data_IF_655227494328
#
_entry.id   IF_655227494328
#
_cell.length_a   1.000
_cell.length_b   1.000
_cell.length_c   1.000
_cell.angle_alpha   90.00
_cell.angle_beta   90.00
_cell.angle_gamma   90.00
#
_symmetry.space_group_name_H-M   'P 1'
#
loop_
_entity.id
_entity.type
_entity.pdbx_description
1 polymer ?
#
# COMPACT_ATOMS: atom_id res chain seq x y z
N UNK A 1 -5.56 -14.64 -14.56
CA UNK A 1 -6.64 -15.42 -14.12
C UNK A 1 -6.97 -14.87 -12.76
N UNK A 2 -8.27 -15.32 -12.15
CA UNK A 2 -9.10 -14.61 -11.28
C UNK A 2 -9.17 -16.14 -10.86
N UNK A 3 -9.65 -16.02 -9.15
CA UNK A 3 -10.33 -17.04 -8.75
C UNK A 3 -10.69 -16.21 -7.70
N UNK A 4 -11.77 -16.67 -7.13
CA UNK A 4 -12.96 -16.50 -5.78
C UNK A 4 -13.96 -17.48 -4.69
N UNK A 5 -14.09 -17.45 -4.22
CA UNK A 5 -15.17 -18.45 -3.80
C UNK A 5 -16.67 -18.30 -4.00
N UNK A 6 -17.08 -17.48 -3.97
CA UNK A 6 -18.09 -16.46 -4.36
C UNK A 6 -19.00 -16.63 -5.71
N UNK A 7 -19.50 -17.68 -6.24
CA UNK A 7 -20.10 -17.44 -7.30
C UNK A 7 -20.59 -16.18 -7.98
N UNK A 8 -21.70 -15.68 -7.15
CA UNK A 8 -22.18 -13.88 -7.92
C UNK A 8 -21.01 -13.63 -8.28
N UNK A 9 -20.31 -12.92 -6.97
CA UNK A 9 -18.83 -12.17 -7.68
C UNK A 9 -18.15 -12.58 -9.18
N UNK A 10 -17.95 -13.88 -9.19
CA UNK A 10 -17.84 -14.61 -10.41
C UNK A 10 -18.58 -14.42 -11.33
N UNK A 11 -19.81 -14.72 -11.50
CA UNK A 11 -21.14 -14.35 -12.48
C UNK A 11 -20.66 -12.61 -13.01
N UNK A 12 -21.01 -11.56 -12.07
CA UNK A 12 -20.61 -10.08 -12.42
C UNK A 12 -19.11 -10.03 -12.71
N UNK A 13 -17.97 -10.85 -12.87
CA UNK A 13 -16.40 -10.69 -13.40
C UNK A 13 -17.27 -11.27 -14.64
N UNK A 14 -17.90 -12.55 -14.84
CA UNK A 14 -18.00 -12.73 -16.41
C UNK A 14 -18.71 -12.15 -17.26
N UNK A 15 -19.93 -11.02 -16.49
CA UNK A 15 -20.90 -10.11 -17.17
C UNK A 15 -19.66 -8.98 -17.58
N UNK A 16 -18.57 -8.77 -16.73
CA UNK A 16 -17.70 -7.85 -17.53
C UNK A 16 -17.21 -8.03 -18.40
N UNK A 17 -16.44 -9.51 -18.56
CA UNK A 17 -15.65 -10.02 -19.55
C UNK A 17 -16.21 -9.73 -20.59
N UNK A 18 -17.65 -10.50 -21.10
CA UNK A 18 -18.08 -10.23 -22.10
C UNK A 18 -18.96 -8.59 -22.31
N UNK A 19 -19.23 -7.64 -21.66
CA UNK A 19 -19.36 -6.64 -21.98
C UNK A 19 -18.08 -6.23 -22.34
N UNK A 20 -17.16 -6.29 -21.79
CA UNK A 20 -15.50 -5.60 -22.39
C UNK A 20 -15.14 -6.13 -23.75
N UNK A 21 -15.60 -7.30 -24.17
CA UNK A 21 -14.23 -7.78 -24.89
C UNK A 21 -13.25 -9.01 -23.98
N UNK A 22 -13.00 -8.54 -22.82
CA UNK A 22 -11.43 -9.15 -22.41
C UNK A 22 -11.15 -11.01 -22.72
N UNK A 23 -10.51 -10.88 -23.82
CA UNK A 23 -9.99 -12.46 -24.06
C UNK A 23 -9.05 -13.27 -23.28
N UNK A 24 -8.41 -12.13 -22.22
CA UNK A 24 -7.19 -12.61 -21.72
C UNK A 24 -7.55 -12.58 -20.11
N UNK A 25 -8.99 -12.85 -19.89
CA UNK A 25 -9.47 -12.99 -18.65
C UNK A 25 -9.68 -14.46 -18.25
N UNK A 26 -9.18 -15.23 -17.38
CA UNK A 26 -9.91 -16.69 -17.07
C UNK A 26 -9.97 -16.26 -15.65
N UNK A 27 -11.19 -16.71 -15.73
CA UNK A 27 -12.07 -16.83 -13.96
C UNK A 27 -11.94 -18.44 -13.44
N UNK A 28 -11.82 -19.16 -12.59
CA UNK A 28 -12.53 -19.87 -11.42
C UNK A 28 -12.51 -19.90 -9.71
N UNK A 29 -13.20 -20.72 -9.91
CA UNK A 29 -14.51 -20.69 -8.32
C UNK A 29 -13.67 -21.68 -7.72
N UNK A 30 -12.93 -21.17 -6.80
CA UNK A 30 -11.24 -21.55 -6.34
C UNK A 30 -10.80 -20.84 -4.97
N UNK A 31 -10.89 -21.46 -4.07
CA UNK A 31 -10.37 -21.09 -2.91
C UNK A 31 -8.91 -21.22 -2.74
N UNK A 32 -7.90 -20.07 -2.15
CA UNK A 32 -6.78 -19.62 -2.20
C UNK A 32 -5.82 -20.25 -2.28
N UNK A 33 -5.92 -21.37 -0.78
CA UNK A 33 -5.40 -22.46 -0.38
C UNK A 33 -5.24 -23.34 -1.61
N UNK A 34 -6.33 -23.56 -2.57
CA UNK A 34 -6.10 -24.56 -3.59
C UNK A 34 -5.62 -23.69 -5.15
N UNK A 35 -5.46 -22.69 -5.17
CA UNK A 35 -4.64 -21.98 -6.15
C UNK A 35 -3.46 -23.22 -7.08
N UNK A 36 -2.42 -23.61 -6.04
CA UNK A 36 -1.37 -24.52 -7.01
C UNK A 36 -2.15 -25.61 -7.63
N UNK A 37 -4.14 -26.02 -7.77
CA UNK A 37 -3.97 -26.83 -8.65
C UNK A 37 -4.16 -26.82 -10.21
N UNK A 38 -4.10 -25.03 -10.01
CA UNK A 38 -3.62 -24.63 -11.97
C UNK A 38 -2.93 -25.20 -12.69
N UNK A 39 -1.49 -25.40 -11.41
CA UNK A 39 -0.21 -26.14 -12.23
C UNK A 39 0.12 -24.68 -12.73
N UNK A 40 0.08 -23.71 -12.78
CA UNK A 40 0.77 -22.57 -12.91
C UNK A 40 1.87 -21.38 -12.03
N UNK A 41 2.42 -20.90 -12.41
CA UNK A 41 3.67 -20.02 -12.15
C UNK A 41 3.12 -18.33 -13.06
N UNK A 42 2.92 -17.88 -11.65
CA UNK A 42 2.92 -15.98 -11.81
C UNK A 42 4.15 -15.09 -11.71
N UNK A 43 3.91 -14.03 -12.40
CA UNK A 43 4.62 -12.78 -12.66
C UNK A 43 4.51 -12.08 -11.33
N UNK A 44 3.05 -11.92 -11.06
CA UNK A 44 2.44 -11.17 -10.12
C UNK A 44 1.23 -11.69 -10.04
N UNK A 45 0.87 -11.67 -8.55
CA UNK A 45 -0.38 -12.02 -8.08
C UNK A 45 -0.64 -10.83 -6.60
N UNK A 46 -1.85 -10.72 -7.10
CA UNK A 46 -2.94 -9.69 -6.32
C UNK A 46 -3.84 -9.87 -5.71
N UNK A 47 -3.74 -10.03 -4.29
CA UNK A 47 -4.48 -10.43 -3.17
C UNK A 47 -4.97 -9.44 -1.95
N UNK A 48 -5.86 -8.46 -2.22
CA UNK A 48 -6.45 -7.62 -1.89
C UNK A 48 -7.31 -7.84 -1.26
N UNK A 49 -7.65 -7.67 -0.28
CA UNK A 49 -8.97 -7.95 0.80
C UNK A 49 -10.04 -9.34 1.33
N UNK A 50 -8.43 -10.20 1.30
CA UNK A 50 -8.75 -11.68 0.80
C UNK A 50 -8.51 -12.73 2.19
N UNK A 51 -6.88 -12.41 2.29
CA UNK A 51 -6.28 -13.45 3.32
C UNK A 51 -6.42 -13.06 4.79
N UNK A 52 -7.40 -12.13 5.08
CA UNK A 52 -7.45 -11.67 6.76
C UNK A 52 -8.86 -12.52 6.74
N UNK A 53 -9.71 -12.68 5.66
CA UNK A 53 -10.82 -13.48 6.09
C UNK A 53 -10.70 -15.47 6.23
N UNK A 54 -9.85 -15.82 5.60
CA UNK A 54 -9.34 -17.15 5.42
C UNK A 54 -9.58 -17.40 7.26
N UNK A 55 -9.60 -18.36 7.53
CA UNK A 55 -9.75 -19.41 8.45
C UNK A 55 -8.22 -19.66 9.09
N UNK A 56 -7.58 -19.55 8.33
CA UNK A 56 -5.52 -19.72 8.44
C UNK A 56 -4.88 -18.96 7.39
N UNK A 57 -5.04 -17.63 7.31
CA UNK A 57 -4.22 -16.92 6.51
C UNK A 57 -2.87 -17.66 6.41
N UNK A 58 -2.25 -17.88 6.97
CA UNK A 58 -0.32 -18.60 6.45
C UNK A 58 -1.14 -19.61 5.84
N UNK A 59 -1.65 -20.70 5.60
CA UNK A 59 -1.81 -21.61 4.55
C UNK A 59 -2.31 -20.71 3.30
N UNK A 60 -3.40 -19.73 3.16
CA UNK A 60 -3.53 -19.28 1.81
C UNK A 60 -2.13 -18.93 1.49
N UNK A 61 -0.77 -17.59 2.28
CA UNK A 61 -0.26 -17.39 2.31
C UNK A 61 1.15 -18.60 1.08
N UNK A 62 0.88 -19.19 2.09
CA UNK A 62 1.88 -20.87 1.89
C UNK A 62 1.85 -21.14 0.55
N UNK A 63 0.05 -21.19 -0.12
CA UNK A 63 -0.54 -21.68 -1.14
C UNK A 63 0.22 -20.64 -2.37
N UNK A 64 -0.03 -19.15 -2.07
CA UNK A 64 0.71 -18.27 -3.11
C UNK A 64 1.75 -18.38 -3.23
N UNK A 65 2.80 -18.56 -2.17
CA UNK A 65 4.38 -18.97 -2.11
C UNK A 65 4.98 -19.75 -3.30
N UNK A 66 4.06 -21.09 -3.34
CA UNK A 66 4.32 -21.92 -4.68
C UNK A 66 4.15 -21.84 -5.55
N UNK A 67 3.18 -20.49 -6.08
CA UNK A 67 2.82 -20.21 -7.27
C UNK A 67 3.34 -19.31 -8.19
N UNK A 68 4.03 -18.28 -6.95
CA UNK A 68 5.25 -17.02 -7.96
C UNK A 68 6.42 -17.42 -8.43
N UNK A 69 6.20 -16.87 -9.26
CA UNK A 69 8.11 -17.32 -10.38
C UNK A 69 8.99 -16.58 -9.04
N UNK A 70 10.69 -16.80 -9.96
CA UNK A 70 11.29 -16.39 -9.01
C UNK A 70 11.77 -14.89 -8.77
N UNK A 71 11.15 -14.23 -9.92
CA UNK A 71 11.15 -12.95 -10.00
C UNK A 71 9.94 -12.22 -10.06
N UNK A 72 8.69 -12.60 -9.22
CA UNK A 72 7.52 -13.02 -9.38
C UNK A 72 7.63 -12.02 -7.96
N UNK A 73 6.37 -10.92 -7.84
CA UNK A 73 5.99 -10.12 -7.05
C UNK A 73 4.39 -10.49 -6.77
N UNK A 74 4.42 -10.91 -5.15
CA UNK A 74 2.84 -10.98 -4.71
C UNK A 74 2.70 -9.14 -4.11
N UNK A 75 1.32 -8.34 -5.08
CA UNK A 75 0.89 -7.53 -4.14
C UNK A 75 -0.21 -7.84 -3.10
N UNK A 76 0.01 -7.01 -1.52
CA UNK A 76 -0.85 -7.64 -0.61
C UNK A 76 -1.60 -6.45 -0.40
N UNK A 77 -3.06 -6.80 0.58
CA UNK A 77 -3.84 -5.55 1.26
C UNK A 77 -4.47 -6.14 2.12
N UNK A 78 -3.79 -6.08 3.66
CA UNK A 78 -4.20 -6.63 4.96
C UNK A 78 -4.95 -5.20 5.98
N UNK A 79 -6.00 -5.76 6.77
CA UNK A 79 -6.57 -4.59 7.47
C UNK A 79 -5.68 -4.47 8.48
N UNK A 80 -5.54 -2.90 8.94
CA UNK A 80 -4.48 -2.51 9.99
C UNK A 80 -5.55 -2.47 11.18
N UNK A 81 -4.78 -3.01 12.11
CA UNK A 81 -4.95 -3.52 13.69
C UNK A 81 -5.62 -1.76 14.26
N UNK A 82 -4.22 -0.70 14.23
CA UNK A 82 -4.61 0.54 14.72
C UNK A 82 -5.36 1.00 14.69
N UNK A 83 -5.56 1.66 12.69
CA UNK A 83 -6.60 2.14 12.23
C UNK A 83 -7.90 1.58 12.05
N UNK A 84 -8.62 0.56 12.13
CA UNK A 84 -9.60 -0.06 12.45
C UNK A 84 -10.14 -0.51 13.79
N UNK A 85 -9.14 0.03 14.82
CA UNK A 85 -10.22 -0.36 16.45
C UNK A 85 -11.27 0.24 16.38
N UNK A 86 -11.73 1.04 16.01
CA UNK A 86 -13.33 1.58 16.28
C UNK A 86 -13.85 0.76 15.44
N UNK A 87 -13.88 0.17 14.81
CA UNK A 87 -14.14 -1.10 13.71
C UNK A 87 -14.11 -2.68 14.83
N UNK A 88 -13.24 -3.11 15.38
CA UNK A 88 -13.41 -3.72 16.05
C UNK A 88 -14.02 -3.92 17.05
N UNK A 89 -13.99 -2.50 18.18
CA UNK A 89 -14.92 -2.23 19.18
C UNK A 89 -16.65 -2.82 18.81
N UNK A 90 -16.65 -2.66 17.61
CA UNK A 90 -18.43 -2.44 16.90
C UNK A 90 -18.45 -3.74 16.26
N UNK A 91 -17.41 -4.60 16.16
CA UNK A 91 -17.68 -5.95 15.63
C UNK A 91 -18.26 -6.89 16.50
N UNK A 92 -17.59 -6.42 18.13
CA UNK A 92 -17.85 -7.06 19.33
C UNK A 92 -19.24 -6.96 19.64
N UNK A 93 -19.89 -5.88 19.46
CA UNK A 93 -21.01 -5.24 19.92
C UNK A 93 -22.30 -6.10 19.24
N UNK A 94 -21.80 -5.91 17.73
CA UNK A 94 -22.91 -6.40 16.85
C UNK A 94 -23.00 -7.90 16.98
N UNK A 95 -21.47 -8.83 17.60
CA UNK A 95 -21.73 -10.30 17.87
C UNK A 95 -22.19 -10.43 19.15
N UNK A 96 -22.26 -9.55 19.89
CA UNK A 96 -22.94 -9.76 21.79
C UNK A 96 -24.37 -9.52 21.00
N UNK A 97 -24.57 -8.54 20.40
CA UNK A 97 -26.05 -8.56 19.61
C UNK A 97 -26.68 -9.90 18.94
N UNK A 98 -25.68 -10.59 18.81
CA UNK A 98 -26.31 -12.28 17.51
C UNK A 98 -26.41 -11.23 16.36
N UNK A 99 -26.19 -10.21 15.74
CA UNK A 99 -26.44 -9.88 14.25
C UNK A 99 -25.92 -10.50 13.36
N UNK A 100 -26.59 -10.79 12.19
CA UNK A 100 -25.78 -11.39 11.08
C UNK A 100 -26.17 -10.90 9.81
N UNK A 101 -25.58 -11.51 8.54
CA UNK A 101 -25.59 -11.14 7.26
C UNK A 101 -26.85 -10.79 6.70
N UNK A 102 -28.03 -10.18 7.33
CA UNK A 102 -29.09 -9.96 6.91
C UNK A 102 -29.65 -8.38 6.89
N UNK A 103 -30.70 -8.07 5.98
CA UNK A 103 -31.08 -6.64 5.78
C UNK A 103 -31.53 -6.60 6.94
N UNK A 104 -32.43 -6.56 8.32
CA UNK A 104 -32.85 -6.12 9.49
C UNK A 104 -31.03 -6.09 10.57
N UNK A 105 -30.51 -6.59 10.28
CA UNK A 105 -29.05 -6.22 10.83
C UNK A 105 -28.16 -5.10 10.28
N UNK A 106 -28.57 -5.15 9.11
CA UNK A 106 -27.76 -3.90 8.48
C UNK A 106 -28.62 -2.34 8.82
N UNK A 107 -29.58 -2.66 9.22
CA UNK A 107 -30.67 -1.24 9.75
C UNK A 107 -30.32 -1.37 11.10
N UNK A 108 -30.31 -2.84 11.62
CA UNK A 108 -29.44 -2.40 13.22
C UNK A 108 -27.90 -1.86 13.27
N UNK A 109 -27.09 -2.06 12.48
CA UNK A 109 -26.06 -1.01 11.86
C UNK A 109 -26.21 0.02 11.81
N UNK A 110 -26.92 0.44 11.14
CA UNK A 110 -26.89 2.01 10.66
C UNK A 110 -27.46 2.52 11.72
N UNK A 111 -28.42 1.99 12.38
CA UNK A 111 -29.01 2.93 13.74
C UNK A 111 -27.77 2.96 14.59
N UNK A 112 -27.16 1.85 15.29
CA UNK A 112 -26.25 1.65 15.84
C UNK A 112 -24.85 2.96 15.77
N UNK A 113 -24.75 3.04 14.12
CA UNK A 113 -23.77 4.25 14.19
C UNK A 113 -24.32 5.33 14.25
N UNK A 114 -25.80 6.30 14.00
CA UNK A 114 -26.02 6.64 14.11
C UNK A 114 -26.30 7.73 15.44
N UNK A 115 -26.30 6.73 16.47
CA UNK A 115 -26.52 7.37 18.05
C UNK A 115 -24.92 7.38 18.13
N UNK A 116 -23.86 7.00 17.89
CA UNK A 116 -22.68 6.98 18.41
C UNK A 116 -21.90 8.59 19.06
N UNK A 117 -21.16 8.23 20.36
CA UNK A 117 -20.91 9.70 20.94
C UNK A 117 -19.87 10.14 19.53
N UNK A 118 -19.96 11.64 19.52
CA UNK A 118 -18.61 12.04 18.46
C UNK A 118 -17.36 11.62 18.88
N UNK A 119 -16.68 11.36 19.81
CA UNK A 119 -15.60 10.80 20.63
C UNK A 119 -15.30 9.06 20.53
N UNK A 120 -16.67 8.87 19.43
CA UNK A 120 -15.75 7.05 19.71
C UNK A 120 -15.09 6.82 18.37
N UNK A 121 -14.46 6.34 18.82
CA UNK A 121 -13.12 5.53 17.80
C UNK A 121 -13.06 5.56 16.44
N UNK A 122 -14.70 4.71 15.95
CA UNK A 122 -14.80 5.25 14.99
C UNK A 122 -15.07 6.03 13.70
N UNK A 123 -15.17 7.02 14.30
CA UNK A 123 -14.89 8.32 13.59
C UNK A 123 -14.08 8.23 12.48
N UNK A 124 -12.95 7.87 13.17
CA UNK A 124 -11.46 8.01 12.37
C UNK A 124 -11.50 7.28 10.71
N UNK A 125 -12.31 6.17 10.90
CA UNK A 125 -12.64 5.07 10.15
C UNK A 125 -13.03 5.53 9.24
N UNK A 126 -14.69 6.14 9.64
CA UNK A 126 -15.82 6.55 9.14
C UNK A 126 -15.72 7.37 8.05
N UNK A 127 -14.56 8.52 7.88
CA UNK A 127 -13.60 9.60 7.55
C UNK A 127 -13.06 9.06 6.26
N UNK A 128 -12.79 7.96 6.01
CA UNK A 128 -11.91 7.35 4.87
C UNK A 128 -12.54 6.29 4.32
N UNK A 129 -13.55 5.73 4.53
CA UNK A 129 -14.58 4.44 4.59
C UNK A 129 -15.96 4.58 3.38
N UNK A 130 -16.01 5.16 2.22
CA UNK A 130 -16.93 5.78 1.60
C UNK A 130 -17.93 4.81 1.58
N UNK A 131 -17.29 3.31 1.47
CA UNK A 131 -17.67 2.00 0.92
C UNK A 131 -19.25 1.52 2.51
N UNK A 132 -19.00 2.33 3.50
CA UNK A 132 -20.13 2.18 4.26
C UNK A 132 -21.22 3.20 4.01
N UNK A 133 -21.61 3.84 3.32
CA UNK A 133 -22.44 4.81 2.73
C UNK A 133 -23.73 3.21 1.61
N UNK A 134 -22.83 2.10 1.44
CA UNK A 134 -23.91 1.21 1.01
C UNK A 134 -23.71 -0.30 2.09
N UNK A 135 -25.22 -0.74 1.81
CA UNK A 135 -25.13 -2.11 2.60
C UNK A 135 -24.23 -3.17 2.57
N UNK A 136 -23.41 -3.62 1.37
CA UNK A 136 -22.30 -4.26 1.00
C UNK A 136 -21.43 -4.02 1.86
N UNK A 137 -20.97 -2.73 2.48
CA UNK A 137 -19.98 -2.44 3.12
C UNK A 137 -20.06 -2.48 4.23
N UNK A 138 -21.46 -1.91 4.74
CA UNK A 138 -21.63 -2.32 6.10
C UNK A 138 -21.62 -4.06 6.83
N UNK A 139 -22.13 -4.78 5.16
CA UNK A 139 -21.83 -6.21 6.05
C UNK A 139 -20.69 -6.71 5.84
N UNK A 140 -20.03 -6.49 4.96
CA UNK A 140 -18.66 -6.31 5.30
C UNK A 140 -17.72 -6.31 6.16
N UNK A 141 -17.62 -4.77 6.48
CA UNK A 141 -17.15 -4.24 7.75
C UNK A 141 -17.81 -4.78 9.02
N UNK A 142 -19.08 -4.80 9.25
CA UNK A 142 -19.80 -5.21 10.79
C UNK A 142 -20.21 -6.75 11.01
N UNK A 143 -20.49 -7.12 9.46
CA UNK A 143 -21.33 -8.68 9.80
C UNK A 143 -20.58 -9.81 9.33
N UNK A 144 -19.21 -9.69 8.76
CA UNK A 144 -18.33 -10.74 8.44
C UNK A 144 -18.13 -11.13 9.52
N UNK A 145 -18.67 -13.01 9.67
CA UNK A 145 -18.40 -13.42 10.59
C UNK A 145 -16.52 -14.18 10.76
N UNK A 146 -15.76 -13.52 10.43
CA UNK A 146 -14.52 -13.52 10.15
C UNK A 146 -13.53 -12.76 9.95
N UNK A 147 -12.86 -11.78 10.41
CA UNK A 147 -11.76 -10.81 10.00
C UNK A 147 -10.75 -10.79 11.32
N UNK A 148 -10.03 -10.53 10.37
CA UNK A 148 -8.27 -10.52 11.31
C UNK A 148 -7.85 -9.04 11.03
N UNK A 149 -7.47 -8.28 12.02
CA UNK A 149 -6.95 -7.16 11.49
C UNK A 149 -5.48 -7.19 12.15
N UNK A 150 -4.44 -7.01 11.33
CA UNK A 150 -2.87 -6.84 11.66
C UNK A 150 -2.09 -5.50 11.75
N UNK A 151 -0.87 -5.86 12.52
CA UNK A 151 0.30 -5.04 13.01
C UNK A 151 0.89 -4.85 11.70
N UNK A 152 1.85 -3.99 11.27
CA UNK A 152 2.98 -4.32 10.26
C UNK A 152 3.69 -5.36 10.77
N UNK A 153 4.35 -5.54 11.68
CA UNK A 153 5.11 -6.52 12.40
C UNK A 153 4.40 -7.98 12.06
N UNK A 154 3.15 -8.27 12.50
CA UNK A 154 2.31 -9.35 11.73
C UNK A 154 2.19 -9.44 10.62
N UNK A 155 1.87 -8.47 9.28
CA UNK A 155 2.07 -8.73 8.25
C UNK A 155 3.58 -9.30 8.05
N UNK A 156 5.11 -8.87 8.62
CA UNK A 156 6.20 -9.44 8.34
C UNK A 156 5.77 -10.59 8.66
N UNK A 157 5.31 -11.29 10.02
CA UNK A 157 5.51 -12.40 10.22
C UNK A 157 5.01 -13.24 9.49
N UNK A 158 3.73 -13.21 8.91
CA UNK A 158 2.78 -13.77 7.87
C UNK A 158 3.42 -13.91 6.79
N UNK A 159 4.44 -13.18 6.23
CA UNK A 159 5.08 -13.22 4.70
C UNK A 159 6.12 -13.92 5.26
N UNK A 160 7.17 -13.60 6.38
CA UNK A 160 7.89 -14.68 6.42
C UNK A 160 8.28 -15.96 6.76
N UNK A 161 7.00 -16.26 7.62
CA UNK A 161 6.68 -17.47 8.07
C UNK A 161 5.86 -18.01 7.38
N UNK A 162 5.85 -18.03 5.74
CA UNK A 162 5.39 -18.45 4.55
C UNK A 162 6.61 -18.73 3.65
N UNK A 163 8.02 -18.50 4.04
CA UNK A 163 9.08 -18.59 2.88
C UNK A 163 9.18 -17.69 2.10
N UNK A 164 8.70 -16.60 2.33
CA UNK A 164 8.71 -15.58 1.53
C UNK A 164 9.77 -14.05 2.07
N UNK A 165 9.66 -13.43 1.50
CA UNK A 165 10.42 -11.79 2.14
C UNK A 165 9.44 -10.68 1.73
N UNK A 166 9.52 -9.80 2.64
CA UNK A 166 8.63 -8.92 2.92
C UNK A 166 9.55 -7.50 1.86
N UNK A 167 9.22 -7.54 0.79
CA UNK A 167 10.19 -6.61 0.05
C UNK A 167 9.92 -5.07 0.43
N UNK A 168 8.22 -4.09 0.36
CA UNK A 168 8.32 -3.36 0.32
C UNK A 168 6.45 -2.98 0.80
N UNK A 169 6.94 -1.46 1.49
CA UNK A 169 5.52 -1.04 1.82
C UNK A 169 4.77 -0.29 0.26
N UNK A 170 3.69 -0.40 -0.23
CA UNK A 170 3.60 0.05 -1.36
C UNK A 170 2.73 1.65 -1.22
N UNK A 171 2.79 1.80 -0.23
CA UNK A 171 1.94 2.66 0.68
C UNK A 171 2.79 3.24 1.43
N UNK A 172 3.92 3.88 1.91
CA UNK A 172 4.65 4.36 2.46
C UNK A 172 4.87 5.28 3.22
N UNK A 173 3.94 6.41 3.51
CA UNK A 173 3.53 7.81 4.06
C UNK A 173 3.13 7.73 5.60
N UNK A 174 2.27 6.92 5.80
CA UNK A 174 1.79 6.26 6.86
C UNK A 174 2.50 5.99 8.05
N UNK A 175 3.66 5.42 7.46
CA UNK A 175 5.23 4.59 8.14
C UNK A 175 6.27 4.98 8.17
N UNK A 176 6.11 6.80 7.26
CA UNK A 176 7.28 7.75 7.99
C UNK A 176 7.41 8.50 8.37
N UNK A 177 8.67 8.76 9.53
CA UNK A 177 8.49 10.01 10.06
C UNK A 177 8.73 11.12 9.75
N UNK A 178 7.71 12.59 9.65
CA UNK A 178 8.27 13.75 9.07
C UNK A 178 9.49 14.21 8.94
N UNK A 179 9.89 14.84 8.10
CA UNK A 179 11.41 14.65 7.58
C UNK A 179 11.73 15.88 7.81
N UNK A 180 11.17 17.29 7.97
CA UNK A 180 11.47 18.86 8.67
C UNK A 180 10.63 18.89 9.96
N UNK A 181 10.62 17.53 10.96
CA UNK A 181 10.38 18.11 12.12
C UNK A 181 10.94 18.32 13.27
N UNK A 182 11.42 19.22 13.88
CA UNK A 182 12.16 20.04 15.11
C UNK A 182 11.88 18.92 16.16
N UNK A 183 11.05 17.75 16.10
CA UNK A 183 10.42 16.65 17.51
C UNK A 183 11.91 16.02 17.87
N UNK A 184 12.20 16.08 18.86
CA UNK A 184 13.07 15.32 19.56
C UNK A 184 12.75 13.79 19.48
N UNK A 185 11.33 13.51 19.86
CA UNK A 185 10.11 12.09 19.30
C UNK A 185 10.64 11.44 17.72
N UNK A 186 10.19 12.11 16.82
CA UNK A 186 10.44 12.23 15.03
C UNK A 186 11.90 11.61 14.99
N UNK A 187 12.85 12.40 15.91
CA UNK A 187 14.43 12.03 15.66
C UNK A 187 15.00 10.67 16.48
N UNK A 188 14.43 10.28 17.57
CA UNK A 188 14.27 9.08 17.77
C UNK A 188 14.05 8.15 17.29
N UNK A 189 12.86 8.16 16.48
CA UNK A 189 12.07 7.38 15.39
C UNK A 189 12.97 7.09 14.56
N UNK A 190 13.33 8.03 13.79
CA UNK A 190 14.47 8.47 12.11
C UNK A 190 15.70 7.62 12.50
N UNK A 191 16.44 6.91 14.04
CA UNK A 191 17.38 6.77 14.47
C UNK A 191 17.46 5.16 14.63
N UNK A 192 15.96 4.63 14.21
CA UNK A 192 15.94 2.90 14.67
C UNK A 192 15.95 2.46 13.37
N UNK A 193 15.96 1.21 12.92
CA UNK A 193 15.78 -0.05 11.91
C UNK A 193 14.49 0.55 11.50
N UNK A 194 14.60 0.58 10.09
CA UNK A 194 13.04 0.77 9.04
C UNK A 194 11.91 -0.06 9.78
N UNK A 195 12.05 -1.10 9.93
CA UNK A 195 10.68 -2.26 10.33
C UNK A 195 10.16 -1.30 12.15
N UNK A 196 11.22 -0.78 12.85
CA UNK A 196 10.82 -0.25 13.77
C UNK A 196 10.14 0.70 13.53
N UNK A 197 10.52 1.68 12.60
CA UNK A 197 10.38 2.77 12.34
C UNK A 197 8.64 2.67 12.44
N UNK A 198 8.30 1.46 11.27
CA UNK A 198 7.46 1.63 10.43
C UNK A 198 6.20 0.77 11.61
N UNK A 199 6.49 -0.07 12.57
CA UNK A 199 5.71 0.17 13.79
C UNK A 199 5.38 0.54 14.62
N UNK A 200 6.49 1.69 14.91
CA UNK A 200 5.99 2.94 15.96
C UNK A 200 5.19 3.66 15.45
N UNK A 201 5.69 4.30 13.91
CA UNK A 201 5.05 5.19 12.94
C UNK A 201 3.45 4.94 12.71
N UNK A 202 2.92 3.02 12.37
CA UNK A 202 1.84 2.93 12.23
C UNK A 202 0.73 3.00 13.73
N UNK A 203 1.35 3.07 14.65
CA UNK A 203 0.11 3.71 16.65
C UNK A 203 0.48 4.95 16.15
N UNK A 204 1.15 5.80 15.45
CA UNK A 204 1.13 7.31 15.71
C UNK A 204 0.61 7.41 14.43
N UNK A 205 0.12 7.03 13.29
CA UNK A 205 -0.78 7.63 12.18
C UNK A 205 -1.52 6.63 12.22
N UNK A 206 -2.95 7.29 13.08
CA UNK A 206 -4.13 6.22 13.24
C UNK A 206 -5.02 6.28 12.39
N UNK A 207 -4.47 6.89 11.47
CA UNK A 207 -5.60 7.04 10.26
C UNK A 207 -5.34 5.72 9.26
N UNK A 208 -4.87 4.94 9.48
CA UNK A 208 -3.89 4.04 8.06
C UNK A 208 -5.23 2.78 8.75
N UNK A 209 -6.17 2.84 7.86
CA UNK A 209 -7.27 1.25 8.17
C UNK A 209 -6.51 -0.15 7.56
N UNK A 210 -5.40 -0.05 6.18
CA UNK A 210 -4.77 -0.96 5.28
C UNK A 210 -3.66 -1.04 5.58
N UNK A 211 -2.73 -2.48 5.29
CA UNK A 211 -1.43 -2.20 5.01
C UNK A 211 -1.24 -2.71 3.74
N UNK A 212 -0.50 -1.84 2.39
CA UNK A 212 -0.67 -1.73 1.23
C UNK A 212 1.03 -2.36 0.90
N UNK A 213 1.19 -4.15 0.80
CA UNK A 213 2.54 -4.05 0.58
C UNK A 213 2.84 -5.11 -0.26
N UNK A 214 4.59 -5.69 -0.53
CA UNK A 214 4.80 -6.48 -1.66
C UNK A 214 5.34 -7.43 -0.63
N UNK A 215 5.08 -8.81 -1.06
CA UNK A 215 6.18 -9.96 -0.77
C UNK A 215 6.81 -10.51 -2.24
N UNK A 216 8.09 -10.84 -2.07
CA UNK A 216 9.00 -11.86 -2.78
C UNK A 216 9.54 -13.06 -2.41
N UNK A 217 9.91 -13.85 -3.30
CA UNK A 217 10.56 -15.34 -2.91
C UNK A 217 12.14 -14.98 -2.23
N UNK A 218 12.42 -15.12 -1.58
CA UNK A 218 14.08 -15.52 -0.79
C UNK A 218 14.74 -15.22 -2.10
N UNK A 219 15.10 -15.85 -3.37
CA UNK A 219 15.68 -16.43 -4.01
C UNK A 219 16.09 -15.29 -5.08
N UNK A 220 15.16 -14.35 -5.05
CA UNK A 220 14.69 -13.35 -6.17
C UNK A 220 16.34 -12.28 -5.50
N UNK A 221 16.95 -12.05 -6.78
CA UNK A 221 17.92 -10.98 -6.32
C UNK A 221 17.74 -9.46 -5.66
N UNK A 222 18.19 -9.22 -4.70
CA UNK A 222 18.18 -7.97 -3.80
C UNK A 222 18.07 -6.93 -4.55
N UNK A 223 18.84 -6.78 -5.65
CA UNK A 223 19.28 -5.56 -6.11
C UNK A 223 17.85 -5.48 -7.16
N UNK A 224 17.35 -6.17 -7.33
CA UNK A 224 15.74 -6.21 -8.13
C UNK A 224 14.44 -5.83 -7.81
N UNK A 225 14.99 -5.46 -6.65
CA UNK A 225 13.64 -5.16 -5.27
C UNK A 225 14.21 -3.75 -4.15
N UNK A 226 14.93 -4.03 -4.05
CA UNK A 226 15.65 -3.28 -2.69
C UNK A 226 15.91 -1.89 -3.26
N UNK A 227 15.40 -0.70 -2.91
CA UNK A 227 15.85 0.44 -3.54
C UNK A 227 16.25 0.82 -2.33
N UNK A 228 17.96 1.49 -2.33
CA UNK A 228 18.91 2.26 -1.28
C UNK A 228 19.14 3.43 -1.96
N UNK A 229 18.94 4.47 -1.80
CA UNK A 229 19.23 5.92 -2.03
C UNK A 229 20.66 6.23 -1.70
N UNK A 230 21.50 5.65 -0.69
CA UNK A 230 22.53 5.31 0.05
C UNK A 230 23.67 4.89 -0.94
N UNK A 231 23.21 3.73 -2.08
CA UNK A 231 23.85 3.14 -2.92
C UNK A 231 24.37 4.20 -4.42
N UNK A 232 25.67 3.22 -4.48
CA UNK A 232 26.33 4.15 -6.00
C UNK A 232 25.12 3.72 -7.35
N UNK A 233 24.45 3.03 -6.99
CA UNK A 233 23.50 2.66 -8.37
C UNK A 233 22.50 3.67 -8.05
N UNK A 234 22.13 4.21 -7.23
CA UNK A 234 20.95 5.37 -6.89
C UNK A 234 21.02 6.70 -8.22
N UNK A 235 21.85 7.02 -8.79
CA UNK A 235 21.98 7.67 -9.43
C UNK A 235 21.21 7.26 -10.60
N UNK A 236 21.35 5.55 -10.98
CA UNK A 236 20.59 5.20 -12.21
C UNK A 236 19.13 4.87 -12.14
N UNK A 237 18.49 5.18 -10.50
CA UNK A 237 17.13 5.18 -10.24
C UNK A 237 15.89 6.24 -11.02
N UNK A 238 15.07 5.19 -12.27
CA UNK A 238 14.20 6.32 -12.58
C UNK A 238 13.20 6.58 -11.63
N UNK A 239 12.85 7.93 -11.39
CA UNK A 239 11.65 8.28 -10.98
C UNK A 239 10.39 8.46 -12.04
N UNK A 240 9.17 8.19 -11.21
CA UNK A 240 8.27 8.67 -11.97
C UNK A 240 6.77 8.88 -11.12
N UNK A 241 6.31 9.89 -11.49
CA UNK A 241 5.10 10.30 -10.70
C UNK A 241 3.88 9.12 -10.43
N UNK A 242 3.37 9.18 -9.22
CA UNK A 242 2.69 8.08 -9.84
C UNK A 242 1.31 8.09 -9.87
N UNK A 243 0.52 7.49 -9.98
CA UNK A 243 -0.75 7.41 -10.50
C UNK A 243 -1.22 8.49 -9.75
N UNK A 244 -2.46 9.16 -10.40
CA UNK A 244 -3.33 10.21 -9.85
C UNK A 244 -2.33 11.50 -9.27
N UNK A 245 -0.97 11.59 -9.04
CA UNK A 245 -0.10 12.85 -8.96
C UNK A 245 -0.07 13.60 -9.73
N UNK A 246 -0.05 14.46 -9.60
CA UNK A 246 0.29 15.88 -10.90
C UNK A 246 1.09 16.95 -10.30
N UNK A 247 2.30 17.74 -11.41
CA UNK A 247 3.62 18.74 -10.80
C UNK A 247 2.31 20.14 -11.51
N UNK A 248 1.96 20.80 -10.89
CA UNK A 248 1.42 22.31 -11.55
C UNK A 248 2.16 23.20 -11.06
N UNK A 249 3.44 23.79 -11.92
CA UNK A 249 4.64 24.65 -11.13
C UNK A 249 5.41 24.45 -10.24
N UNK A 250 5.26 24.55 -8.94
CA UNK A 250 6.10 24.33 -7.76
C UNK A 250 4.64 23.47 -6.92
N UNK A 251 3.89 23.23 -7.18
CA UNK A 251 2.26 22.39 -6.72
C UNK A 251 2.48 20.68 -6.89
N UNK A 252 2.61 19.97 -6.33
CA UNK A 252 2.76 18.69 -6.10
C UNK A 252 1.74 18.28 -4.99
N UNK A 253 1.11 17.91 -6.08
CA UNK A 253 -0.64 17.47 -5.47
C UNK A 253 -0.51 15.73 -5.57
N UNK A 254 -1.49 14.99 -4.63
CA UNK A 254 -1.54 13.80 -4.80
C UNK A 254 -2.68 13.52 -4.11
N UNK A 255 -3.88 13.08 -4.78
CA UNK A 255 -5.28 12.47 -4.15
C UNK A 255 -5.51 13.88 -3.69
N UNK A 256 -5.75 14.25 -1.94
CA UNK A 256 -6.50 15.12 -1.27
C UNK A 256 -5.17 15.95 -0.62
N UNK A 257 -3.44 15.54 -1.34
CA UNK A 257 -2.91 16.41 0.00
C UNK A 257 -1.80 16.95 -1.30
N UNK A 258 -1.41 18.17 -1.82
CA UNK A 258 -0.53 18.88 -1.83
C UNK A 258 0.52 19.41 -0.88
N UNK A 259 1.82 19.57 -1.42
CA UNK A 259 2.94 20.11 -1.12
C UNK A 259 3.50 21.04 -2.01
N UNK A 260 4.10 22.10 -1.65
CA UNK A 260 4.72 23.23 -2.06
C UNK A 260 6.72 23.13 -2.30
N UNK A 261 7.37 22.49 -3.70
CA UNK A 261 7.93 22.31 -3.80
C UNK A 261 8.93 23.98 -3.83
N UNK A 262 10.37 23.97 -3.14
CA UNK A 262 10.83 25.39 -3.38
C UNK A 262 11.37 25.12 -5.21
N UNK A 263 12.38 26.04 -5.48
CA UNK A 263 12.96 26.56 -6.65
C UNK A 263 13.61 25.85 -7.46
N UNK A 264 14.44 24.80 -6.20
CA UNK A 264 15.51 23.70 -6.65
C UNK A 264 14.69 22.24 -6.65
N UNK A 265 13.85 22.38 -6.14
CA UNK A 265 13.02 21.11 -6.32
C UNK A 265 12.51 20.87 -7.47
N UNK A 266 11.95 22.30 -7.67
CA UNK A 266 10.99 22.56 -8.80
C UNK A 266 11.72 21.99 -10.21
N UNK A 267 12.84 22.44 -10.14
CA UNK A 267 13.83 22.62 -11.47
C UNK A 267 14.13 20.86 -11.82
N UNK A 268 14.25 19.97 -10.71
CA UNK A 268 14.32 18.64 -10.74
C UNK A 268 12.88 18.18 -11.10
N UNK A 269 12.25 18.15 -10.38
CA UNK A 269 10.64 18.10 -10.68
C UNK A 269 10.19 18.11 -11.94
N UNK A 270 10.36 18.86 -12.52
CA UNK A 270 10.23 19.50 -14.11
C UNK A 270 10.72 18.49 -15.57
N UNK A 271 11.90 17.65 -15.40
CA UNK A 271 12.61 16.53 -16.13
C UNK A 271 11.99 14.93 -15.47
N UNK A 272 11.72 15.27 -14.83
CA UNK A 272 11.01 13.97 -14.44
C UNK A 272 10.15 12.90 -15.49
N UNK A 273 10.20 11.92 -16.23
CA UNK A 273 9.34 12.00 -17.29
C UNK A 273 9.06 10.07 -17.12
N UNK A 274 9.48 9.16 -16.47
CA UNK A 274 9.33 7.61 -15.98
C UNK A 274 10.54 7.14 -16.65
N UNK A 275 11.29 7.87 -17.70
CA UNK A 275 12.61 7.02 -17.95
C UNK A 275 13.83 7.64 -17.71
N UNK A 276 13.84 9.01 -17.98
CA UNK A 276 15.43 9.57 -17.45
C UNK A 276 15.65 9.40 -16.23
N UNK A 277 17.04 8.79 -15.92
CA UNK A 277 17.76 8.37 -14.40
C UNK A 277 17.97 9.93 -13.63
N UNK A 278 18.01 9.64 -12.17
CA UNK A 278 18.25 10.75 -11.36
C UNK A 278 19.88 11.36 -11.88
N UNK A 279 20.62 10.92 -12.71
CA UNK A 279 21.87 11.28 -13.22
C UNK A 279 21.65 12.31 -14.52
N UNK A 280 20.79 11.87 -15.31
CA UNK A 280 20.39 12.62 -16.26
C UNK A 280 19.39 14.26 -16.58
N UNK A 281 18.11 13.56 -15.16
CA UNK A 281 17.33 14.92 -14.44
C UNK A 281 19.05 15.76 -13.51
N UNK A 282 19.49 15.58 -12.91
CA UNK A 282 20.60 16.33 -12.47
C UNK A 282 21.40 17.45 -13.87
N UNK A 283 21.82 16.38 -14.74
CA UNK A 283 22.56 16.83 -15.39
C UNK A 283 21.83 18.40 -16.51
N UNK A 284 20.70 17.74 -16.15
CA UNK A 284 19.40 18.72 -17.28
C UNK A 284 19.24 20.12 -16.17
N UNK A 285 18.94 19.38 -14.99
CA UNK A 285 18.57 20.70 -13.95
C UNK A 285 19.82 22.23 -13.84
N UNK A 286 21.31 21.13 -13.96
CA UNK A 286 22.11 21.94 -13.66
C UNK A 286 22.59 23.02 -14.70
N UNK A 287 22.23 22.74 -15.83
CA UNK A 287 21.93 24.43 -16.91
C UNK A 287 21.05 25.69 -16.34
N UNK A 288 20.33 25.78 -15.34
CA UNK A 288 19.42 26.49 -15.16
C UNK A 288 20.80 27.44 -13.98
N UNK A 289 20.13 28.76 -14.22
CA UNK A 289 20.86 29.43 -13.50
C UNK A 289 20.99 29.58 -12.41
N UNK A 290 19.88 28.94 -11.36
CA UNK A 290 20.14 28.67 -10.07
C UNK A 290 21.14 28.27 -9.89
N UNK A 291 21.84 27.20 -10.28
CA UNK A 291 22.67 25.87 -10.27
C UNK A 291 24.18 26.56 -10.58
N UNK A 292 24.50 27.43 -11.43
CA UNK A 292 25.81 27.91 -12.16
C UNK A 292 27.29 27.55 -11.37
N UNK A 293 26.94 28.15 -10.05
CA UNK A 293 27.89 27.86 -8.99
C UNK A 293 27.73 26.55 -8.16
N UNK A 294 26.91 25.48 -8.22
CA UNK A 294 26.71 24.73 -7.37
C UNK A 294 27.66 23.60 -8.47
N UNK A 295 28.00 22.88 -7.47
CA UNK A 295 29.29 21.86 -7.92
C UNK A 295 27.78 20.25 -8.21
N UNK A 296 28.58 20.00 -9.50
CA UNK A 296 27.67 18.45 -10.12
C UNK A 296 27.11 17.63 -8.59
N UNK A 297 28.59 17.36 -7.63
CA UNK A 297 28.30 16.47 -6.90
C UNK A 297 26.64 16.48 -5.68
N UNK A 298 27.22 17.86 -5.42
CA UNK A 298 26.06 18.33 -4.69
C UNK A 298 24.64 18.40 -5.10
N UNK A 299 24.66 18.98 -6.69
CA UNK A 299 23.32 18.53 -7.19
C UNK A 299 22.91 17.28 -6.87
N UNK A 300 24.24 15.92 -7.20
CA UNK A 300 22.95 14.83 -6.99
C UNK A 300 23.03 14.59 -5.76
N UNK A 301 23.45 15.73 -4.79
CA UNK A 301 23.01 14.86 -3.41
C UNK A 301 21.33 15.36 -2.88
N UNK A 302 21.92 16.66 -3.53
CA UNK A 302 19.47 17.26 -3.18
C UNK A 302 18.95 16.84 -3.72
N UNK A 303 19.28 16.22 -5.39
CA UNK A 303 18.44 15.07 -5.99
C UNK A 303 17.96 13.96 -5.65
N UNK A 304 18.78 13.31 -5.17
CA UNK A 304 18.75 11.70 -4.36
C UNK A 304 18.26 11.97 -3.12
N UNK A 305 18.48 13.25 -2.34
CA UNK A 305 17.46 13.36 -0.78
C UNK A 305 15.77 14.04 -1.50
N UNK A 306 15.83 14.52 -2.11
CA UNK A 306 14.28 15.15 -3.03
C UNK A 306 13.78 13.70 -3.33
N UNK A 307 14.31 12.96 -4.70
CA UNK A 307 13.38 11.66 -4.71
C UNK A 307 13.08 10.76 -3.62
N UNK A 308 13.87 10.52 -2.90
CA UNK A 308 13.60 9.76 -1.38
C UNK A 308 12.93 10.03 -0.94
N UNK A 309 12.82 11.31 -0.34
CA UNK A 309 11.68 11.98 0.48
C UNK A 309 10.08 11.73 -0.77
N UNK A 310 10.28 12.30 -1.60
CA UNK A 310 9.01 12.27 -2.52
C UNK A 310 8.49 10.51 -2.70
N UNK A 311 9.83 9.41 -2.54
CA UNK A 311 9.15 8.00 -2.46
C UNK A 311 8.79 8.05 -1.61
N UNK A 312 9.56 8.34 -0.34
CA UNK A 312 8.36 7.80 1.05
C UNK A 312 7.48 8.46 1.13
N UNK A 313 7.02 9.57 0.50
CA UNK A 313 5.56 10.47 0.55
C UNK A 313 4.50 9.94 -0.34
N UNK A 314 5.10 8.86 -0.98
CA UNK A 314 4.03 8.18 -2.14
C UNK A 314 3.91 9.48 -3.17
N UNK A 315 4.73 10.26 -3.58
CA UNK A 315 4.36 11.38 -4.94
C UNK A 315 5.06 10.47 -6.15
N UNK A 316 6.53 9.96 -5.98
CA UNK A 316 6.98 9.35 -6.93
C UNK A 316 7.34 7.82 -6.84
N UNK A 317 7.36 6.79 -7.94
CA UNK A 317 7.06 5.30 -7.88
C UNK A 317 9.11 5.73 -8.13
N UNK A 318 10.03 4.51 -7.93
CA UNK A 318 11.16 4.73 -8.27
C UNK A 318 11.25 2.77 -9.17
N UNK A 319 11.57 3.45 -10.39
CA UNK A 319 12.17 2.35 -11.61
C UNK A 319 13.95 1.90 -11.38
N UNK A 320 13.93 0.81 -11.47
CA UNK A 320 15.43 0.62 -11.75
C UNK A 320 15.38 0.41 -13.53
N UNK A 321 16.61 1.15 -14.18
CA UNK A 321 16.89 0.71 -15.56
C UNK A 321 17.50 -0.53 -15.24
N UNK A 322 17.16 -1.95 -16.04
CA UNK A 322 17.50 -2.56 -16.38
C UNK A 322 18.29 -3.50 -17.29
#
# INVERSE_FOLDING_TARGET
>A
VAIDVSQPSLDHHQYLKEKYAMKNLELHLLPIEAVGTLKRDFDLIISTGVLHHLADPKIGMQALSQCIRQDGVIALMLYAKYGRIGVGILQSVVQDLGLTQNDTSVLTVRDMLSVLPQNHPINSYLNIAPDLEFDAGLVDTFLHGRERSYSIDDCIDLVTSSGLVFQDLFMKSPYCPPTHSSSAFYSSVAGLPEHKQWSIMERINFGNACHFFTACREDRPIMRYKIDFNADAADQYVPSLRYRCTLNGSALSRYNWTTNLNQAETLFMQHIDGQRTIAEIVGLASQANLFVNTPPAELQVLAKFLFQLLWKLDFVAIGLKI
#
